data_IF_159332845884
#
_entry.id   IF_159332845884
#
_cell.length_a   1.000
_cell.length_b   1.000
_cell.length_c   1.000
_cell.angle_alpha   90.00
_cell.angle_beta   90.00
_cell.angle_gamma   90.00
#
_symmetry.space_group_name_H-M   'P 1'
#
loop_
_entity.id
_entity.type
_entity.pdbx_description
1 polymer ?
#
# COMPACT_ATOMS: atom_id res chain seq x y z
N UNK A 1 -22.29 -7.97 -39.79
CA UNK A 1 -21.46 -7.04 -38.74
C UNK A 1 -21.21 -6.09 -39.74
N UNK A 2 -21.51 -4.15 -39.23
CA UNK A 2 -20.81 -3.78 -39.92
C UNK A 2 -19.50 -3.13 -40.05
N UNK A 3 -18.67 -3.24 -40.55
CA UNK A 3 -17.66 -2.70 -40.14
C UNK A 3 -17.55 -1.34 -40.62
N UNK A 4 -17.85 -0.11 -39.94
CA UNK A 4 -18.11 1.38 -39.89
C UNK A 4 -16.43 1.83 -40.39
N UNK A 5 -16.61 2.17 -41.69
CA UNK A 5 -15.13 2.59 -42.18
C UNK A 5 -15.53 4.37 -41.95
N UNK A 6 -14.15 4.59 -41.15
CA UNK A 6 -14.51 6.54 -40.61
C UNK A 6 -13.69 6.71 -42.86
N UNK A 7 -14.18 8.21 -42.29
CA UNK A 7 -14.12 8.40 -44.10
C UNK A 7 -12.21 9.52 -43.84
N UNK A 8 -11.96 9.32 -45.10
CA UNK A 8 -10.96 9.40 -45.42
C UNK A 8 -10.19 10.93 -45.19
N UNK A 9 -10.90 11.48 -44.77
CA UNK A 9 -10.28 13.16 -44.64
C UNK A 9 -9.52 13.40 -43.58
N UNK A 10 -9.79 12.37 -42.44
CA UNK A 10 -8.42 12.90 -40.95
C UNK A 10 -7.08 12.76 -41.49
N UNK A 11 -6.25 13.71 -40.92
CA UNK A 11 -4.45 13.66 -41.11
C UNK A 11 -4.46 12.39 -40.35
N UNK A 12 -3.17 11.40 -41.35
CA UNK A 12 -2.69 10.28 -40.16
C UNK A 12 -2.68 10.69 -38.67
N UNK A 13 -2.01 12.02 -38.56
CA UNK A 13 -1.68 12.23 -37.02
C UNK A 13 -3.09 12.03 -36.30
N UNK A 14 -4.34 12.76 -36.56
CA UNK A 14 -6.02 13.10 -35.88
C UNK A 14 -6.17 11.16 -35.56
N UNK A 15 -6.35 10.87 -36.88
CA UNK A 15 -6.47 8.94 -36.94
C UNK A 15 -5.59 8.51 -35.79
N UNK A 16 -4.44 8.68 -35.61
CA UNK A 16 -3.72 8.05 -34.26
C UNK A 16 -4.32 9.17 -32.90
N UNK A 17 -4.29 10.18 -32.53
CA UNK A 17 -4.70 10.44 -31.41
C UNK A 17 -6.33 10.07 -31.11
N UNK A 18 -7.08 10.05 -32.34
CA UNK A 18 -8.19 9.39 -31.92
C UNK A 18 -8.11 7.77 -31.88
N UNK A 19 -7.27 7.06 -32.26
CA UNK A 19 -7.24 5.75 -31.71
C UNK A 19 -6.42 5.40 -30.52
N UNK A 20 -6.09 6.64 -29.70
CA UNK A 20 -5.24 6.40 -28.46
C UNK A 20 -6.84 6.16 -27.74
N UNK A 21 -6.61 5.48 -26.73
CA UNK A 21 -7.99 4.83 -25.66
C UNK A 21 -8.26 6.06 -24.54
N UNK A 22 -9.57 6.37 -24.72
CA UNK A 22 -9.82 7.68 -24.27
C UNK A 22 -9.76 6.98 -22.58
N UNK A 23 -8.74 7.63 -22.33
CA UNK A 23 -8.84 7.83 -20.09
C UNK A 23 -9.78 8.65 -19.95
N UNK A 24 -10.83 8.53 -19.06
CA UNK A 24 -11.49 9.46 -18.16
C UNK A 24 -10.73 9.60 -17.35
N UNK A 25 -10.25 10.69 -17.28
CA UNK A 25 -9.50 11.66 -16.28
C UNK A 25 -10.67 12.26 -15.43
N UNK A 26 -10.58 11.87 -13.71
CA UNK A 26 -11.82 12.48 -12.93
C UNK A 26 -10.38 14.31 -11.94
N UNK A 27 -10.79 14.56 -12.43
CA UNK A 27 -9.95 16.41 -11.88
C UNK A 27 -9.33 16.28 -10.56
N UNK A 28 -10.18 15.55 -9.88
CA UNK A 28 -10.09 15.57 -8.39
C UNK A 28 -9.03 14.13 -7.80
N UNK A 29 -8.89 13.17 -9.07
CA UNK A 29 -7.56 11.83 -8.63
C UNK A 29 -6.18 12.64 -8.29
N UNK A 30 -5.42 11.61 -7.83
CA UNK A 30 -3.92 12.41 -7.71
C UNK A 30 -3.51 12.06 -9.26
N UNK A 31 -3.01 12.90 -9.98
CA UNK A 31 -2.03 13.01 -10.47
C UNK A 31 -0.36 12.62 -10.25
N UNK A 32 0.03 11.79 -11.71
CA UNK A 32 1.33 11.51 -11.79
C UNK A 32 2.26 12.46 -12.25
N UNK A 33 3.31 12.99 -11.70
CA UNK A 33 4.00 14.28 -12.14
C UNK A 33 4.81 13.53 -12.67
N UNK A 34 5.33 13.75 -14.54
CA UNK A 34 6.43 13.27 -15.20
C UNK A 34 7.50 13.86 -14.77
N UNK A 35 9.06 12.69 -13.95
CA UNK A 35 10.26 13.90 -13.69
C UNK A 35 9.94 14.36 -11.93
N UNK A 36 8.59 14.37 -11.38
CA UNK A 36 8.92 14.20 -9.60
C UNK A 36 9.39 13.74 -8.94
N UNK A 37 9.62 13.67 -7.55
CA UNK A 37 9.95 12.74 -7.24
C UNK A 37 8.39 11.76 -6.04
N UNK A 38 7.74 11.14 -6.03
CA UNK A 38 6.76 10.35 -5.19
C UNK A 38 7.38 10.22 -3.67
N UNK A 39 7.12 11.06 -2.63
CA UNK A 39 7.77 11.01 -1.10
C UNK A 39 5.79 10.73 -0.58
N UNK A 40 6.49 9.83 0.74
CA UNK A 40 5.56 9.79 1.71
C UNK A 40 5.44 10.94 2.85
N UNK A 41 3.74 11.25 3.03
CA UNK A 41 3.60 12.13 3.63
C UNK A 41 2.89 11.43 4.75
N UNK A 42 2.98 12.49 6.00
CA UNK A 42 1.93 11.98 7.08
C UNK A 42 1.32 13.25 7.41
N UNK A 43 0.03 12.32 7.39
CA UNK A 43 -1.68 13.72 7.16
C UNK A 43 -2.04 13.22 8.59
N UNK A 44 -2.15 13.78 9.44
CA UNK A 44 -3.01 14.39 10.35
C UNK A 44 -4.95 13.98 10.21
N UNK A 45 -5.52 13.29 10.39
CA UNK A 45 -7.12 12.58 9.79
C UNK A 45 -7.88 12.99 11.21
N UNK A 46 -9.13 13.55 11.32
CA UNK A 46 -10.33 14.00 12.21
C UNK A 46 -10.82 12.56 12.48
N UNK A 47 -11.49 11.96 11.01
CA UNK A 47 -11.79 10.63 10.99
C UNK A 47 -11.59 9.45 10.09
N UNK A 48 -11.26 8.14 10.48
CA UNK A 48 -11.43 7.24 9.58
C UNK A 48 -12.12 7.16 8.13
N UNK A 49 -12.93 8.26 7.82
CA UNK A 49 -13.90 7.85 6.63
C UNK A 49 -12.94 8.79 5.58
N UNK A 50 -11.90 9.43 5.94
CA UNK A 50 -11.09 10.37 5.48
C UNK A 50 -10.38 9.06 4.00
N UNK A 51 -9.77 7.65 4.90
CA UNK A 51 -9.12 7.04 3.76
C UNK A 51 -10.20 6.44 3.25
N UNK A 52 -11.29 6.31 3.17
CA UNK A 52 -12.33 5.77 2.10
C UNK A 52 -12.31 6.75 0.84
N UNK A 53 -12.28 8.38 1.33
CA UNK A 53 -12.22 9.41 0.42
C UNK A 53 -10.93 9.60 -0.53
N UNK A 54 -10.01 9.34 0.35
CA UNK A 54 -8.05 9.18 -0.25
C UNK A 54 -7.89 7.93 -0.92
N UNK A 55 -8.77 6.83 -0.77
CA UNK A 55 -8.51 5.88 -2.06
C UNK A 55 -9.38 6.16 -3.14
N UNK A 56 -10.66 6.52 -3.06
CA UNK A 56 -11.55 6.85 -3.95
C UNK A 56 -10.69 8.02 -5.14
N UNK A 57 -10.21 9.28 -4.67
CA UNK A 57 -9.44 10.10 -5.25
C UNK A 57 -7.74 9.28 -5.75
N UNK A 58 -7.96 8.20 -5.52
CA UNK A 58 -6.35 7.67 -6.03
C UNK A 58 -5.28 7.77 -5.56
N UNK A 59 -5.48 8.66 -4.09
CA UNK A 59 -3.79 8.39 -3.71
C UNK A 59 -3.36 6.92 -2.95
N UNK A 60 -1.96 7.02 -2.87
CA UNK A 60 -1.53 6.07 -2.43
C UNK A 60 -1.35 6.04 -1.17
N UNK A 61 -2.22 4.90 0.06
CA UNK A 61 -2.46 4.79 1.18
C UNK A 61 -1.68 4.20 2.38
N UNK A 62 -1.14 4.11 3.52
CA UNK A 62 -0.89 3.14 4.08
C UNK A 62 -1.26 3.56 5.41
N UNK A 63 -1.85 2.55 6.36
CA UNK A 63 -2.31 2.74 7.49
C UNK A 63 -2.08 1.38 8.11
N UNK A 64 -0.97 1.73 9.49
CA UNK A 64 -0.29 0.37 9.41
C UNK A 64 -1.14 -0.03 10.93
N UNK A 65 -1.44 -1.62 11.31
CA UNK A 65 -2.15 -1.99 12.24
C UNK A 65 -1.37 -2.61 13.51
N UNK A 66 -2.00 -2.84 14.45
CA UNK A 66 -1.23 -3.47 15.07
C UNK A 66 -2.85 -4.86 15.80
N UNK A 67 -2.89 -5.85 16.36
CA UNK A 67 -3.73 -6.77 17.28
C UNK A 67 -3.64 -6.56 18.97
N UNK A 68 -5.05 -6.30 19.16
CA UNK A 68 -4.84 -5.43 20.68
C UNK A 68 -5.74 -6.88 21.05
N UNK A 69 -5.34 -7.21 22.41
CA UNK A 69 -6.17 -8.02 23.16
C UNK A 69 -7.07 -7.35 23.66
N UNK A 70 -8.43 -7.18 23.41
CA UNK A 70 -9.22 -6.59 24.51
C UNK A 70 -10.29 -7.51 25.56
N UNK A 71 -10.80 -7.91 26.75
CA UNK A 71 -11.57 -8.20 27.53
C UNK A 71 -12.96 -7.45 27.18
N UNK A 72 -14.05 -8.30 26.36
CA UNK A 72 -15.12 -7.44 26.14
C UNK A 72 -16.21 -9.15 27.28
N UNK A 73 -17.27 -8.58 27.58
CA UNK A 73 -17.92 -9.79 28.29
C UNK A 73 -17.12 -10.64 28.86
N UNK A 74 -16.16 -10.44 29.71
CA UNK A 74 -15.66 -11.79 30.06
C UNK A 74 -15.04 -12.57 29.45
N UNK A 75 -14.64 -12.50 27.91
CA UNK A 75 -13.73 -12.88 27.03
C UNK A 75 -12.77 -12.08 26.17
N UNK A 76 -11.73 -12.95 26.49
CA UNK A 76 -10.12 -12.27 25.42
C UNK A 76 -10.38 -12.05 23.66
N UNK A 77 -11.18 -10.84 23.59
CA UNK A 77 -10.75 -10.97 22.27
C UNK A 77 -9.77 -10.04 21.38
N UNK A 78 -9.24 -10.29 20.17
CA UNK A 78 -8.55 -10.12 19.76
C UNK A 78 -8.85 -8.88 18.71
N UNK A 79 -8.66 -7.76 18.53
CA UNK A 79 -9.22 -6.90 17.72
C UNK A 79 -8.23 -6.08 16.72
N UNK A 80 -8.25 -5.90 15.78
CA UNK A 80 -7.57 -5.04 14.44
C UNK A 80 -7.74 -3.14 14.82
N UNK A 81 -6.46 -2.67 15.54
CA UNK A 81 -6.96 -0.94 15.63
C UNK A 81 -5.35 -0.79 15.08
N UNK A 82 -5.40 0.32 14.10
CA UNK A 82 -4.39 1.47 13.34
C UNK A 82 -3.87 1.76 14.43
N UNK A 83 -2.66 0.70 14.32
CA UNK A 83 -0.69 1.56 15.40
C UNK A 83 -0.56 3.10 15.76
N UNK A 84 -1.11 3.82 14.54
CA UNK A 84 -1.33 5.38 14.68
C UNK A 84 -2.61 6.05 14.91
N UNK A 85 -3.48 6.18 15.37
CA UNK A 85 -4.69 7.24 15.75
C UNK A 85 -4.87 7.97 15.11
N UNK A 86 -5.58 8.35 14.34
CA UNK A 86 -5.45 9.45 13.60
C UNK A 86 -4.41 9.89 12.94
N UNK A 87 -3.51 9.30 12.50
CA UNK A 87 -2.63 9.53 11.44
C UNK A 87 -2.79 8.38 9.99
N UNK A 88 -2.21 8.97 9.01
CA UNK A 88 -3.01 8.28 7.55
C UNK A 88 -1.30 8.69 6.37
N UNK A 89 -0.44 7.60 5.89
CA UNK A 89 0.65 7.53 5.90
C UNK A 89 -0.12 7.93 4.24
N UNK A 90 0.63 8.55 3.42
CA UNK A 90 -0.16 9.29 2.09
C UNK A 90 1.30 9.43 1.30
N UNK A 91 1.40 8.30 0.36
CA UNK A 91 2.02 8.42 -0.98
C UNK A 91 1.81 8.91 -2.21
N UNK A 92 2.23 10.46 -2.77
CA UNK A 92 2.11 11.01 -3.25
C UNK A 92 3.60 12.03 -3.91
N UNK A 93 3.00 12.57 -5.13
CA UNK A 93 3.91 13.28 -6.14
C UNK A 93 3.93 15.01 -5.41
N UNK A 94 5.04 15.13 -5.43
CA UNK A 94 4.95 16.17 -4.86
C UNK A 94 5.04 17.35 -5.63
N UNK A 95 3.60 17.78 -6.20
CA UNK A 95 2.74 19.09 -6.97
C UNK A 95 1.60 19.65 -6.70
N UNK A 96 1.65 21.31 -6.68
CA UNK A 96 0.35 21.75 -5.99
C UNK A 96 -0.59 21.42 -6.03
N UNK A 97 -0.77 20.79 -7.48
CA UNK A 97 -2.32 20.07 -8.00
C UNK A 97 -2.52 18.98 -7.14
N UNK A 98 -1.71 18.05 -6.29
CA UNK A 98 -1.95 17.16 -6.09
C UNK A 98 -1.99 17.36 -4.14
N UNK A 99 -1.53 18.54 -4.03
CA UNK A 99 -1.60 19.10 -2.48
C UNK A 99 -2.62 19.52 -2.14
N UNK A 100 -3.07 20.54 -3.18
CA UNK A 100 -4.63 21.30 -3.16
C UNK A 100 -5.76 20.17 -3.12
N UNK A 101 -5.59 19.00 -3.78
CA UNK A 101 -6.36 17.74 -3.80
C UNK A 101 -6.41 17.34 -2.24
N UNK A 102 -5.18 17.00 -1.97
CA UNK A 102 -5.28 16.69 -0.31
C UNK A 102 -5.89 17.19 0.14
N UNK A 103 -5.71 18.61 0.42
CA UNK A 103 -6.38 19.68 1.74
C UNK A 103 -7.50 19.79 1.16
N UNK A 104 -7.76 19.43 0.51
CA UNK A 104 -9.86 19.88 -0.17
C UNK A 104 -10.50 18.60 0.43
N UNK A 105 -9.68 17.48 1.22
CA UNK A 105 -10.70 16.31 1.44
C UNK A 105 -11.13 16.92 2.95
N UNK A 106 -12.05 16.90 2.97
CA UNK A 106 -12.81 16.94 4.29
C UNK A 106 -12.60 16.26 5.34
N UNK A 107 -11.55 16.29 6.29
CA UNK A 107 -11.66 15.45 7.60
C UNK A 107 -9.54 15.47 7.50
N UNK A 108 -9.02 15.80 6.86
CA UNK A 108 -7.90 16.26 6.78
C UNK A 108 -7.42 17.41 7.41
N UNK A 109 -6.82 17.40 8.22
CA UNK A 109 -6.54 18.51 9.51
C UNK A 109 -5.33 19.32 9.06
N UNK A 110 -4.20 18.13 9.14
CA UNK A 110 -2.81 18.92 8.88
C UNK A 110 -1.57 17.78 8.22
N UNK A 111 -1.17 18.14 7.53
CA UNK A 111 0.03 17.87 6.67
C UNK A 111 1.29 17.56 7.69
N UNK A 112 2.00 16.99 8.62
CA UNK A 112 2.99 16.95 9.59
C UNK A 112 4.07 17.05 8.80
N UNK A 113 4.78 16.29 7.73
CA UNK A 113 5.73 16.03 6.89
C UNK A 113 5.78 14.86 6.39
N UNK A 114 7.07 14.38 6.09
CA UNK A 114 7.64 13.69 4.89
C UNK A 114 8.37 12.41 5.69
N UNK A 115 8.28 10.97 5.49
CA UNK A 115 9.10 10.51 5.36
C UNK A 115 9.62 9.69 4.57
N UNK A 116 10.96 8.63 4.77
CA UNK A 116 11.53 7.67 3.79
C UNK A 116 11.09 6.40 3.51
N UNK A 117 11.36 5.91 2.32
CA UNK A 117 10.91 4.46 2.04
C UNK A 117 11.50 4.14 3.30
N UNK A 118 13.09 4.13 3.87
CA UNK A 118 13.68 3.47 4.86
C UNK A 118 12.47 3.30 5.95
N UNK A 119 11.88 4.66 6.39
CA UNK A 119 11.29 4.82 7.73
C UNK A 119 9.77 3.87 7.76
N UNK A 120 9.45 4.01 6.35
CA UNK A 120 8.05 3.01 6.56
C UNK A 120 8.44 1.47 6.28
N UNK A 121 9.43 1.35 5.85
CA UNK A 121 9.95 -0.15 5.66
C UNK A 121 10.25 -0.89 6.81
N UNK A 122 10.79 0.56 8.06
CA UNK A 122 10.55 0.17 9.64
C UNK A 122 9.28 -0.01 10.48
N UNK A 123 8.33 0.68 9.48
CA UNK A 123 6.98 1.06 10.44
C UNK A 123 6.18 -0.77 9.84
N UNK A 124 6.61 -0.90 8.80
CA UNK A 124 5.98 -2.56 7.70
C UNK A 124 6.59 -3.53 8.53
N UNK A 125 7.83 -3.31 9.07
CA UNK A 125 8.87 -4.17 9.67
C UNK A 125 8.68 -5.02 11.32
N UNK A 126 7.89 -3.51 11.76
CA UNK A 126 7.06 -3.71 12.97
C UNK A 126 5.73 -4.47 12.62
N UNK A 127 5.10 -3.82 12.18
CA UNK A 127 3.86 -4.73 11.66
C UNK A 127 4.00 -5.95 11.19
N UNK A 128 4.50 -6.10 10.79
CA UNK A 128 4.77 -7.51 9.82
C UNK A 128 5.04 -8.50 11.07
N UNK A 129 5.93 -7.97 12.19
CA UNK A 129 6.43 -8.73 13.54
C UNK A 129 5.18 -9.42 14.48
N UNK A 130 4.34 -8.24 14.78
CA UNK A 130 2.92 -8.23 15.20
C UNK A 130 1.94 -9.21 14.39
N UNK A 131 2.11 -9.14 13.38
CA UNK A 131 1.33 -9.85 11.82
C UNK A 131 2.51 -10.74 11.57
N UNK A 132 3.02 -11.63 11.88
CA UNK A 132 3.16 -12.47 10.32
C UNK A 132 2.52 -13.21 9.80
N UNK A 133 2.99 -12.55 7.91
CA UNK A 133 2.05 -13.30 6.82
C UNK A 133 2.21 -14.42 7.52
N UNK A 134 1.23 -15.56 7.65
CA UNK A 134 0.83 -16.77 7.26
C UNK A 134 0.59 -16.79 5.70
N UNK A 135 1.76 -17.02 5.34
CA UNK A 135 1.69 -17.47 4.38
C UNK A 135 1.17 -19.09 4.18
N UNK A 136 0.11 -19.33 3.72
CA UNK A 136 -0.60 -20.14 3.44
C UNK A 136 -0.04 -20.66 2.09
N UNK A 137 1.40 -21.88 2.28
CA UNK A 137 1.68 -22.72 1.39
C UNK A 137 0.00 -22.99 1.00
N UNK A 138 -0.29 -22.83 -0.47
CA UNK A 138 -0.94 -23.31 -1.14
C UNK A 138 -0.04 -24.33 -1.52
N UNK A 139 -0.50 -25.51 -1.21
CA UNK A 139 0.54 -27.05 -1.86
C UNK A 139 -0.44 -26.67 -2.98
N UNK A 140 0.08 -26.30 -3.83
CA UNK A 140 -0.72 -26.58 -5.52
C UNK A 140 -0.57 -27.80 -5.71
N UNK A 141 -2.37 -28.35 -4.87
CA UNK A 141 -2.34 -30.31 -4.93
C UNK A 141 -2.33 -30.01 -6.21
N UNK A 142 -1.34 -31.15 -7.16
CA UNK A 142 -0.78 -31.06 -8.50
C UNK A 142 -1.98 -32.03 -8.72
N UNK A 143 -2.95 -31.59 -9.58
CA UNK A 143 -4.85 -31.57 -9.82
C UNK A 143 -4.41 -33.10 -10.31
N UNK A 144 -5.44 -33.99 -9.34
CA UNK A 144 -5.28 -35.19 -9.54
C UNK A 144 -5.38 -35.45 -11.27
N UNK A 145 -4.40 -35.69 -11.83
CA UNK A 145 -4.55 -35.80 -13.62
C UNK A 145 -5.15 -37.61 -12.98
N UNK A 146 -6.68 -37.48 -12.92
CA UNK A 146 -7.27 -38.62 -13.64
C UNK A 146 -6.54 -39.69 -14.58
N UNK A 147 -5.85 -40.43 -13.88
CA UNK A 147 -4.88 -41.70 -14.97
C UNK A 147 -5.91 -42.30 -15.85
N UNK A 148 -6.36 -41.12 -16.66
CA UNK A 148 -6.07 -42.14 -18.00
C UNK A 148 -5.01 -42.59 -18.70
N UNK A 149 -4.69 -44.07 -18.29
CA UNK A 149 -3.45 -45.13 -18.28
C UNK A 149 -2.53 -44.12 -19.70
N UNK A 150 -1.03 -43.85 -19.70
CA UNK A 150 -0.50 -44.29 -20.10
C UNK A 150 1.19 -44.38 -19.46
N UNK A 151 1.98 -45.37 -19.69
CA UNK A 151 3.53 -45.31 -19.90
C UNK A 151 4.36 -44.59 -19.31
N UNK A 152 4.61 -44.94 -18.27
CA UNK A 152 6.36 -44.45 -17.98
C UNK A 152 7.55 -44.04 -19.06
N UNK A 153 7.58 -43.00 -18.32
CA UNK A 153 8.76 -42.20 -19.20
C UNK A 153 9.56 -41.54 -17.91
N UNK A 154 10.87 -41.33 -17.98
CA UNK A 154 11.87 -41.24 -17.08
C UNK A 154 11.82 -39.30 -16.61
N UNK A 155 12.18 -39.56 -14.99
CA UNK A 155 12.86 -38.47 -14.34
C UNK A 155 13.30 -37.55 -14.53
N UNK A 156 12.92 -35.80 -14.60
CA UNK A 156 13.94 -35.01 -14.42
C UNK A 156 13.44 -34.46 -13.15
N UNK A 157 14.42 -34.42 -12.23
CA UNK A 157 14.33 -33.98 -10.80
C UNK A 157 14.16 -32.63 -11.29
N UNK A 158 13.25 -31.73 -10.39
CA UNK A 158 13.44 -30.52 -10.33
C UNK A 158 14.22 -30.12 -9.19
N UNK A 159 15.82 -29.18 -9.99
CA UNK A 159 16.69 -28.40 -9.00
C UNK A 159 15.63 -27.42 -8.27
N UNK A 160 15.39 -27.44 -6.54
CA UNK A 160 14.98 -26.10 -6.20
C UNK A 160 16.20 -25.71 -5.11
N UNK A 161 16.60 -24.79 -5.78
CA UNK A 161 17.77 -24.22 -5.10
C UNK A 161 16.71 -22.96 -4.19
N UNK A 162 16.78 -22.93 -3.22
CA UNK A 162 16.21 -22.22 -2.40
C UNK A 162 17.57 -21.38 -1.94
N UNK A 163 17.46 -19.61 -2.45
CA UNK A 163 18.40 -18.87 -2.08
C UNK A 163 17.49 -18.61 -0.72
N UNK A 164 18.59 -18.68 0.39
CA UNK A 164 18.08 -18.59 1.83
C UNK A 164 18.77 -17.13 1.96
N UNK A 165 17.50 -15.98 1.84
CA UNK A 165 17.36 -14.61 1.89
C UNK A 165 17.56 -14.48 3.14
N UNK A 166 19.33 -14.22 3.76
CA UNK A 166 19.40 -13.94 5.40
C UNK A 166 19.41 -12.39 5.17
N UNK A 167 18.13 -12.11 5.75
CA UNK A 167 17.73 -10.49 6.37
C UNK A 167 18.88 -10.09 7.53
N UNK A 168 19.41 -9.00 7.42
CA UNK A 168 20.72 -8.91 8.34
C UNK A 168 19.95 -7.78 8.93
N UNK A 169 19.06 -7.73 9.45
CA UNK A 169 18.55 -5.78 10.40
C UNK A 169 19.19 -5.63 10.99
N UNK A 170 19.65 -4.38 10.71
CA UNK A 170 20.27 -3.13 11.47
C UNK A 170 19.08 -2.54 12.38
N UNK A 171 19.55 -3.17 14.07
CA UNK A 171 18.55 -2.51 14.93
C UNK A 171 19.10 -1.36 15.17
N UNK A 172 17.63 -0.41 14.99
CA UNK A 172 17.77 1.19 15.21
C UNK A 172 17.14 1.66 16.63
N UNK A 173 17.67 2.24 17.35
CA UNK A 173 17.03 2.52 18.56
C UNK A 173 16.04 3.50 18.85
N UNK A 174 15.09 3.32 17.46
CA UNK A 174 13.65 4.20 17.47
C UNK A 174 12.70 2.81 17.49
N UNK A 175 13.48 1.83 17.08
CA UNK A 175 12.52 0.20 17.16
C UNK A 175 11.88 -0.23 18.95
N UNK A 176 13.31 -0.20 19.23
CA UNK A 176 13.03 -0.56 20.90
C UNK A 176 12.29 0.86 21.79
N UNK A 177 12.42 1.53 21.62
CA UNK A 177 11.35 2.78 22.11
C UNK A 177 9.62 2.44 21.49
N UNK A 178 9.52 2.26 20.46
CA UNK A 178 8.22 1.84 19.64
C UNK A 178 7.50 0.31 20.47
N UNK A 179 8.42 -0.43 20.52
CA UNK A 179 7.58 -1.99 21.63
C UNK A 179 7.37 -1.52 22.20
N UNK A 180 7.64 -0.39 23.64
CA UNK A 180 7.12 -0.51 24.95
C UNK A 180 6.09 0.49 25.24
N UNK A 181 5.79 1.20 23.70
CA UNK A 181 4.88 2.18 24.10
C UNK A 181 3.36 2.14 23.78
N UNK A 182 2.63 2.31 24.57
CA UNK A 182 1.56 2.91 24.53
C UNK A 182 1.05 3.81 23.24
N UNK A 183 -0.66 3.16 22.67
CA UNK A 183 -0.97 4.37 21.43
C UNK A 183 -0.33 5.93 20.97
N UNK A 184 -0.51 6.35 22.96
CA UNK A 184 0.03 8.10 22.57
C UNK A 184 1.28 7.77 22.82
N UNK A 185 1.78 7.09 23.38
CA UNK A 185 3.18 7.01 23.18
C UNK A 185 4.18 7.04 21.94
N UNK A 186 3.55 6.08 21.22
CA UNK A 186 4.07 5.50 20.01
C UNK A 186 3.42 6.99 18.89
N UNK A 187 2.30 7.75 19.09
CA UNK A 187 1.79 9.07 18.52
C UNK A 187 3.20 9.81 18.97
N UNK A 188 3.58 10.68 19.81
CA UNK A 188 4.08 11.28 20.74
C UNK A 188 5.83 10.78 19.98
N UNK A 189 6.13 9.89 20.07
CA UNK A 189 7.60 9.52 19.17
C UNK A 189 7.62 9.66 17.86
N UNK A 190 6.97 9.69 16.91
CA UNK A 190 6.15 9.55 15.57
C UNK A 190 6.27 11.49 15.87
N UNK A 191 5.93 12.51 16.35
CA UNK A 191 5.79 13.55 16.56
C UNK A 191 7.09 14.60 16.67
N UNK A 192 7.57 13.51 17.34
CA UNK A 192 9.30 13.90 17.72
C UNK A 192 10.23 13.59 17.19
N UNK A 193 10.03 12.86 16.01
CA UNK A 193 10.73 12.38 14.79
C UNK A 193 10.91 13.22 14.07
N UNK A 194 9.13 13.61 13.45
CA UNK A 194 8.87 14.35 12.70
C UNK A 194 9.38 15.85 12.39
N UNK A 195 9.19 16.23 13.93
CA UNK A 195 9.60 17.59 14.23
C UNK A 195 10.85 17.55 14.20
N UNK A 196 12.11 16.73 14.55
CA UNK A 196 13.65 16.60 14.54
C UNK A 196 14.11 17.16 12.90
#
# INVERSE_FOLDING_TARGET
MTTTKLPAAFSPEVIAELARPYVRFDPRSAQLADGAAAKWYVVEVRSRDVEAELIKRQFGIYVPECEETAISRGRKISRRIAMFPGYVFVFLWDTDANWARLCSIGGVTAVMGTLTDDEIDKIRARENTERPIELQWFEVRPALQKKAGRRWRKSRKPILEQDEIVVVRSWSAFEDAIAKLDSEGRTQALRSYISS
#
